data_IF_681401066922
#
_entry.id   IF_681401066922
#
_cell.length_a   1.000
_cell.length_b   1.000
_cell.length_c   1.000
_cell.angle_alpha   90.00
_cell.angle_beta   90.00
_cell.angle_gamma   90.00
#
_symmetry.space_group_name_H-M   'P 1'
#
loop_
_entity.id
_entity.type
_entity.pdbx_description
1 polymer ?
#
# COMPACT_ATOMS: atom_id res chain seq x y z
N UNK A 1 -78.26 -6.77 -35.73
CA UNK A 1 -77.31 -7.94 -35.13
C UNK A 1 -76.25 -7.93 -35.16
N UNK A 2 -75.64 -8.42 -34.31
CA UNK A 2 -74.48 -8.65 -33.40
C UNK A 2 -73.59 -9.36 -34.00
N UNK A 3 -72.06 -8.31 -34.42
CA UNK A 3 -71.04 -9.66 -33.80
C UNK A 3 -69.86 -8.54 -33.47
N UNK A 4 -69.30 -8.96 -32.57
CA UNK A 4 -67.82 -8.31 -31.83
C UNK A 4 -66.77 -8.58 -32.74
N UNK A 5 -65.74 -8.26 -32.82
CA UNK A 5 -64.29 -8.71 -32.31
C UNK A 5 -63.10 -7.47 -31.76
N UNK A 6 -62.58 -7.71 -30.69
CA UNK A 6 -61.58 -7.17 -30.43
C UNK A 6 -60.35 -6.67 -30.73
N UNK A 7 -59.26 -5.86 -30.27
CA UNK A 7 -58.31 -5.34 -30.37
C UNK A 7 -57.51 -6.20 -30.48
N UNK A 8 -55.96 -6.13 -31.01
CA UNK A 8 -54.95 -6.72 -31.09
C UNK A 8 -53.79 -5.84 -30.37
N UNK A 9 -53.86 -5.30 -29.00
CA UNK A 9 -52.57 -5.35 -28.67
C UNK A 9 -50.80 -6.15 -28.66
N UNK A 10 -49.85 -4.97 -28.94
CA UNK A 10 -49.04 -4.93 -28.64
C UNK A 10 -48.04 -3.10 -29.03
N UNK A 11 -48.13 -3.37 -27.46
CA UNK A 11 -47.33 -2.25 -26.50
C UNK A 11 -46.31 -3.05 -26.57
N UNK A 12 -45.08 -2.83 -27.10
CA UNK A 12 -43.20 -3.09 -26.64
C UNK A 12 -43.19 -2.53 -25.39
N UNK A 13 -43.49 -2.36 -24.06
CA UNK A 13 -42.72 -1.57 -22.99
C UNK A 13 -40.99 -1.90 -23.14
N UNK A 14 -40.22 -1.12 -23.68
CA UNK A 14 -38.63 -0.98 -23.45
C UNK A 14 -38.39 -0.21 -22.01
N UNK A 15 -38.59 -1.33 -21.17
CA UNK A 15 -38.26 -1.14 -19.43
C UNK A 15 -36.54 -0.42 -19.59
N UNK A 16 -36.00 -0.01 -19.88
CA UNK A 16 -35.01 1.38 -19.96
C UNK A 16 -34.53 1.06 -18.34
N UNK A 17 -33.81 -0.04 -17.67
CA UNK A 17 -33.42 -0.32 -16.49
C UNK A 17 -31.93 1.07 -16.48
N UNK A 18 -32.66 1.91 -16.37
CA UNK A 18 -31.67 3.34 -15.53
C UNK A 18 -31.05 2.81 -14.11
N UNK A 19 -29.93 2.00 -14.16
CA UNK A 19 -29.46 2.00 -13.14
C UNK A 19 -29.04 2.91 -12.81
N UNK A 20 -29.78 3.71 -11.75
CA UNK A 20 -29.05 4.79 -11.12
C UNK A 20 -28.19 4.57 -9.99
N UNK A 21 -26.88 4.37 -10.29
CA UNK A 21 -25.48 4.33 -9.81
C UNK A 21 -25.95 5.00 -8.66
N UNK A 22 -26.28 4.83 -7.64
CA UNK A 22 -26.32 5.64 -6.33
C UNK A 22 -25.16 6.21 -6.06
N UNK A 23 -24.62 7.35 -6.08
CA UNK A 23 -23.60 8.68 -6.13
C UNK A 23 -23.40 8.10 -4.13
N UNK A 24 -22.66 7.47 -3.54
CA UNK A 24 -22.78 7.17 -1.76
C UNK A 24 -22.99 8.99 -1.59
N UNK A 25 -23.69 9.22 -0.52
CA UNK A 25 -23.87 10.08 0.33
C UNK A 25 -22.41 10.62 1.03
N UNK A 26 -22.00 11.83 0.93
CA UNK A 26 -20.98 12.18 1.92
C UNK A 26 -21.25 11.94 3.11
N UNK A 27 -20.90 10.74 4.04
CA UNK A 27 -21.44 10.41 4.90
C UNK A 27 -21.64 8.66 5.59
N UNK A 28 -22.15 7.93 4.02
CA UNK A 28 -22.03 6.59 4.12
C UNK A 28 -20.55 6.15 4.49
N UNK A 29 -19.39 6.76 4.65
CA UNK A 29 -18.34 5.98 4.44
C UNK A 29 -18.25 4.38 5.49
N UNK A 30 -18.61 4.04 5.08
CA UNK A 30 -18.42 2.50 5.56
C UNK A 30 -16.98 2.22 6.12
N UNK A 31 -16.85 2.16 7.52
CA UNK A 31 -15.42 2.25 7.90
C UNK A 31 -14.35 1.72 7.42
N UNK A 32 -13.24 2.81 7.56
CA UNK A 32 -11.95 2.28 6.67
C UNK A 32 -11.83 0.84 6.85
N UNK A 33 -11.84 -0.27 6.03
CA UNK A 33 -11.40 -1.65 6.20
C UNK A 33 -9.87 -1.34 6.55
N UNK A 34 -9.74 -3.09 7.50
CA UNK A 34 -8.25 -3.24 7.90
C UNK A 34 -7.63 -3.10 6.29
N UNK A 35 -6.17 -2.78 6.57
CA UNK A 35 -5.09 -2.98 5.50
C UNK A 35 -4.95 -4.34 5.16
N UNK A 36 -4.64 -4.67 3.97
CA UNK A 36 -4.77 -6.06 3.14
C UNK A 36 -4.01 -6.98 3.77
N UNK A 37 -4.58 -7.72 4.67
CA UNK A 37 -4.06 -8.88 6.11
C UNK A 37 -3.42 -9.65 4.42
N UNK A 38 -3.34 -9.75 3.77
CA UNK A 38 -2.79 -10.99 2.83
C UNK A 38 -1.44 -10.31 2.08
N UNK A 39 -0.92 -8.79 2.64
CA UNK A 39 0.13 -8.37 2.28
C UNK A 39 0.93 -7.88 3.76
N UNK A 40 -0.14 -7.43 4.34
CA UNK A 40 0.55 -6.44 6.12
C UNK A 40 0.82 -7.43 7.26
N UNK A 41 -0.30 -9.25 6.91
CA UNK A 41 0.36 -10.51 7.66
C UNK A 41 -0.54 -9.84 9.11
N UNK A 42 -0.21 -9.89 10.04
CA UNK A 42 -1.01 -9.88 10.91
C UNK A 42 -1.26 -8.03 11.72
N UNK A 43 -0.48 -7.37 10.83
CA UNK A 43 -0.37 -5.74 10.94
C UNK A 43 -1.43 -5.57 10.74
N UNK A 44 -1.80 -4.45 11.47
CA UNK A 44 -3.45 -3.70 11.65
C UNK A 44 -3.25 -2.09 11.83
N UNK A 45 -4.27 -1.18 11.61
CA UNK A 45 -3.78 0.12 11.87
C UNK A 45 -4.30 0.63 13.46
N UNK A 46 -4.27 -0.81 14.21
CA UNK A 46 -4.45 -0.49 15.67
C UNK A 46 -3.32 -1.70 16.39
N UNK A 47 -2.66 -2.43 15.88
CA UNK A 47 -1.38 -3.19 16.08
C UNK A 47 -0.72 -2.27 17.50
N UNK A 48 -0.50 -3.13 18.41
CA UNK A 48 0.17 -2.57 19.76
C UNK A 48 1.77 -2.67 19.37
N UNK A 49 2.33 -2.54 20.08
CA UNK A 49 4.11 -3.07 20.30
C UNK A 49 3.73 -4.68 21.17
N UNK A 50 3.21 -5.05 21.51
CA UNK A 50 2.67 -6.09 22.39
C UNK A 50 2.49 -7.25 21.46
N UNK A 51 1.40 -6.69 20.63
CA UNK A 51 0.88 -7.83 19.82
C UNK A 51 2.14 -7.64 18.53
N UNK A 52 2.32 -6.79 17.79
CA UNK A 52 3.69 -7.02 17.11
C UNK A 52 4.71 -7.54 17.79
N UNK A 53 5.20 -7.48 18.34
CA UNK A 53 6.08 -8.70 19.46
C UNK A 53 6.16 -10.23 19.89
N UNK A 54 5.13 -10.38 19.74
CA UNK A 54 4.10 -11.23 19.52
C UNK A 54 3.88 -11.89 18.12
N UNK A 55 3.83 -11.43 17.03
CA UNK A 55 3.79 -11.75 15.41
C UNK A 55 5.01 -11.97 15.03
N UNK A 56 5.89 -11.41 15.60
CA UNK A 56 7.52 -11.15 15.24
C UNK A 56 8.54 -10.82 15.98
N UNK A 57 8.35 -12.67 16.87
CA UNK A 57 9.70 -12.30 18.00
C UNK A 57 11.09 -12.22 17.97
N UNK A 58 11.37 -12.34 16.51
CA UNK A 58 12.70 -12.28 15.89
C UNK A 58 13.12 -10.80 15.41
N UNK A 59 12.00 -9.88 15.68
CA UNK A 59 12.38 -8.33 15.09
C UNK A 59 12.72 -7.86 16.31
N UNK A 60 13.47 -7.09 15.79
CA UNK A 60 13.99 -5.56 16.60
C UNK A 60 12.67 -4.47 16.27
N UNK A 61 12.28 -4.30 17.85
CA UNK A 61 11.29 -3.59 18.15
C UNK A 61 11.60 -2.09 18.72
N UNK A 62 11.37 -0.74 17.84
CA UNK A 62 11.77 0.10 17.86
C UNK A 62 10.50 1.11 18.28
N UNK A 63 10.17 1.92 19.39
CA UNK A 63 9.22 2.58 19.71
C UNK A 63 9.69 3.67 20.37
N UNK A 64 9.75 4.84 19.26
CA UNK A 64 9.47 5.83 19.82
C UNK A 64 8.35 6.90 19.45
N UNK A 65 8.27 7.37 20.61
CA UNK A 65 6.94 8.97 20.46
C UNK A 65 8.08 9.89 20.17
N UNK A 66 8.03 11.09 19.33
CA UNK A 66 8.42 12.06 19.13
C UNK A 66 7.76 12.92 20.01
N UNK A 67 8.41 13.24 21.31
CA UNK A 67 8.10 14.51 21.74
C UNK A 67 8.09 16.07 21.20
N UNK A 68 7.36 16.07 20.58
CA UNK A 68 6.82 17.20 20.11
C UNK A 68 6.69 18.01 20.37
N UNK A 69 6.97 19.10 21.05
CA UNK A 69 6.07 20.28 21.80
C UNK A 69 4.67 20.71 21.09
N UNK A 70 4.08 20.29 19.38
CA UNK A 70 3.44 20.59 18.84
C UNK A 70 2.37 19.46 18.89
N UNK A 71 1.36 19.55 19.57
CA UNK A 71 0.40 18.80 19.83
C UNK A 71 0.03 18.30 18.47
N UNK A 72 -0.12 16.57 18.68
CA UNK A 72 -0.50 15.86 17.84
C UNK A 72 0.89 15.25 16.71
N UNK A 73 2.14 15.14 17.97
CA UNK A 73 3.30 14.93 17.24
C UNK A 73 2.70 12.96 16.95
N UNK A 74 4.12 12.86 15.84
CA UNK A 74 3.90 11.33 15.28
C UNK A 74 4.94 10.85 16.18
N UNK A 75 4.26 9.48 16.42
CA UNK A 75 4.84 8.22 16.88
C UNK A 75 5.34 7.49 15.85
N UNK A 76 6.66 6.65 16.04
CA UNK A 76 7.10 5.45 14.94
C UNK A 76 6.88 4.06 16.30
N UNK A 77 5.98 3.26 15.61
CA UNK A 77 6.57 1.89 16.20
C UNK A 77 7.11 1.02 14.77
N UNK A 78 7.92 1.03 14.62
CA UNK A 78 9.14 0.35 13.93
C UNK A 78 9.63 -1.11 14.02
N UNK A 79 9.68 -2.15 13.13
CA UNK A 79 10.15 -3.56 13.45
C UNK A 79 11.14 -3.49 12.47
N UNK A 80 12.49 -4.31 12.52
CA UNK A 80 13.21 -4.32 11.91
C UNK A 80 13.60 -6.03 12.18
N UNK A 81 14.03 -6.38 10.56
CA UNK A 81 14.18 -8.08 10.60
C UNK A 81 12.53 -8.66 10.38
N UNK A 82 11.44 -8.50 10.51
CA UNK A 82 10.28 -8.97 10.12
C UNK A 82 10.19 -9.80 9.19
N UNK A 83 9.92 -10.95 9.11
CA UNK A 83 9.51 -11.91 7.78
C UNK A 83 8.20 -12.31 7.62
N UNK A 84 8.12 -11.54 6.67
CA UNK A 84 6.99 -11.24 5.68
C UNK A 84 7.09 -11.19 4.35
N UNK A 85 6.14 -12.31 3.87
CA UNK A 85 5.69 -12.92 2.58
C UNK A 85 4.82 -11.83 1.67
N UNK A 86 5.52 -11.39 0.23
CA UNK A 86 6.35 -11.96 -0.09
C UNK A 86 7.98 -10.68 -0.41
N UNK A 87 7.69 -10.09 1.01
CA UNK A 87 8.86 -8.86 0.97
C UNK A 87 9.89 -9.81 1.24
N UNK A 88 10.04 -10.99 2.10
CA UNK A 88 11.08 -11.71 3.08
C UNK A 88 11.54 -10.58 4.60
N UNK A 89 12.47 -10.44 4.80
CA UNK A 89 13.04 -9.76 5.53
C UNK A 89 12.54 -8.46 5.21
N UNK A 90 11.69 -8.10 5.78
CA UNK A 90 11.30 -6.62 5.99
C UNK A 90 11.30 -5.63 7.29
N UNK A 91 11.40 -4.86 6.85
CA UNK A 91 10.59 -3.02 7.96
C UNK A 91 9.77 -2.91 7.74
N UNK A 92 9.23 -2.57 9.24
CA UNK A 92 7.27 -2.32 9.57
C UNK A 92 7.43 -1.24 10.08
N UNK A 93 6.61 -0.15 9.63
CA UNK A 93 6.44 1.03 10.04
C UNK A 93 5.32 1.25 10.62
N UNK A 94 4.62 2.22 11.89
CA UNK A 94 3.56 2.12 12.42
C UNK A 94 3.67 3.76 12.17
N UNK A 95 3.33 5.10 11.48
CA UNK A 95 3.65 6.76 11.94
C UNK A 95 2.20 6.23 12.65
N UNK A 96 1.99 7.30 13.71
CA UNK A 96 1.04 7.07 14.75
C UNK A 96 0.99 8.33 15.04
N UNK A 97 0.08 9.46 15.83
CA UNK A 97 -0.12 10.65 16.00
C UNK A 97 -0.73 9.91 17.84
N UNK A 98 0.20 10.78 19.02
CA UNK A 98 -0.06 10.63 20.00
C UNK A 98 -1.57 10.50 20.49
N UNK A 99 -2.19 9.41 20.97
CA UNK A 99 -3.77 9.12 21.24
C UNK A 99 -4.30 8.60 19.99
N UNK A 100 -4.13 8.52 18.84
CA UNK A 100 -4.88 8.65 17.68
C UNK A 100 -4.33 7.19 17.28
N UNK A 101 -5.18 5.81 16.86
CA UNK A 101 -4.17 5.31 16.31
C UNK A 101 -4.00 5.06 14.92
N UNK A 102 -3.04 4.16 14.10
CA UNK A 102 -1.62 4.77 13.02
C UNK A 102 -2.96 5.24 11.76
N UNK A 103 -2.26 6.08 11.43
CA UNK A 103 -2.34 7.37 9.94
C UNK A 103 -1.61 6.84 8.89
N UNK A 104 -0.36 5.91 9.21
CA UNK A 104 0.53 5.13 7.80
C UNK A 104 1.28 4.01 8.08
N UNK A 105 0.93 2.76 7.48
CA UNK A 105 1.70 1.63 7.81
C UNK A 105 2.28 1.48 6.29
N UNK A 106 3.90 1.32 6.79
CA UNK A 106 4.72 1.09 5.83
C UNK A 106 4.86 -0.73 5.81
N UNK A 107 5.54 -1.28 4.71
CA UNK A 107 6.27 -2.65 4.92
C UNK A 107 6.93 -2.38 3.30
N UNK A 108 8.41 -2.46 3.83
CA UNK A 108 9.39 -2.48 2.94
C UNK A 108 10.69 -3.48 2.69
N UNK A 109 11.14 -3.93 1.64
CA UNK A 109 12.57 -4.77 1.86
C UNK A 109 13.48 -3.89 1.29
N UNK A 110 14.25 -3.49 1.46
CA UNK A 110 15.50 -3.06 1.55
C UNK A 110 16.60 -3.82 1.06
N UNK A 111 17.43 -3.90 0.20
CA UNK A 111 18.60 -4.19 -0.77
C UNK A 111 19.72 -2.90 -0.95
N UNK A 112 21.20 -3.49 -0.25
CA UNK A 112 21.91 -2.49 -0.18
C UNK A 112 23.42 -3.41 -1.12
N UNK A 113 22.97 -3.14 -2.46
CA UNK A 113 24.34 -4.19 -3.19
C UNK A 113 25.80 -3.92 -2.70
N UNK A 114 26.20 -2.57 -2.33
CA UNK A 114 27.57 -2.04 -1.86
C UNK A 114 28.16 -2.79 -0.28
N UNK A 115 27.10 -3.34 0.54
CA UNK A 115 26.93 -3.75 1.36
C UNK A 115 26.78 -5.58 1.72
N UNK A 116 26.12 -5.71 0.01
CA UNK A 116 25.58 -7.18 0.05
C UNK A 116 26.59 -8.04 -0.93
N UNK A 117 27.09 -7.14 -1.76
CA UNK A 117 28.19 -7.83 -2.80
C UNK A 117 29.11 -7.87 -2.50
N UNK A 118 29.83 -9.07 -3.11
CA UNK A 118 31.41 -8.64 -3.19
C UNK A 118 32.10 -7.67 -4.06
N UNK A 119 33.20 -7.20 -3.40
CA UNK A 119 33.72 -6.12 -4.33
C UNK A 119 34.14 -6.17 -5.30
N UNK A 120 34.83 -7.75 -5.91
CA UNK A 120 34.90 -7.97 -7.10
C UNK A 120 34.10 -7.50 -8.46
N UNK A 121 34.60 -6.88 -9.39
CA UNK A 121 33.36 -6.39 -10.21
C UNK A 121 32.97 -7.18 -10.84
N UNK A 122 33.13 -8.21 -11.48
CA UNK A 122 32.12 -9.11 -12.52
C UNK A 122 31.66 -9.67 -11.10
N UNK A 123 31.77 -10.14 -9.94
CA UNK A 123 30.67 -10.87 -8.82
C UNK A 123 29.98 -9.89 -8.48
N UNK A 124 30.38 -8.57 -8.51
CA UNK A 124 29.62 -7.42 -7.85
C UNK A 124 28.27 -7.05 -9.00
N UNK A 125 28.86 -7.12 -10.10
CA UNK A 125 27.52 -6.89 -10.88
C UNK A 125 26.74 -7.82 -11.16
N UNK A 126 27.08 -9.28 -11.07
CA UNK A 126 26.17 -10.24 -10.97
C UNK A 126 25.53 -10.28 -10.01
N UNK A 127 25.85 -10.29 -8.17
CA UNK A 127 25.20 -9.70 -7.49
C UNK A 127 24.37 -9.39 -7.33
N UNK A 128 24.48 -8.30 -7.73
CA UNK A 128 23.73 -6.69 -7.92
C UNK A 128 22.56 -7.02 -9.02
N UNK A 129 22.71 -7.60 -9.78
CA UNK A 129 21.63 -7.96 -10.84
C UNK A 129 20.68 -9.10 -10.13
N UNK A 130 21.34 -9.82 -9.65
CA UNK A 130 20.23 -10.73 -9.00
C UNK A 130 19.25 -10.25 -7.59
N UNK A 131 20.21 -9.35 -7.08
CA UNK A 131 18.98 -8.18 -5.88
C UNK A 131 17.89 -7.21 -7.02
N UNK A 132 18.14 -6.64 -7.92
CA UNK A 132 17.51 -6.32 -8.74
C UNK A 132 16.20 -7.48 -9.18
N UNK A 133 16.82 -8.34 -9.58
CA UNK A 133 15.84 -9.30 -9.89
C UNK A 133 14.79 -9.86 -8.76
N UNK A 134 15.47 -9.92 -7.57
CA UNK A 134 14.66 -10.32 -6.72
C UNK A 134 13.36 -9.14 -5.94
N UNK A 135 13.89 -8.16 -6.43
CA UNK A 135 13.05 -6.74 -6.43
C UNK A 135 12.28 -6.77 -6.79
N UNK A 136 12.26 -6.76 -8.33
CA UNK A 136 11.21 -7.35 -9.21
C UNK A 136 10.10 -7.88 -9.15
N UNK A 137 10.80 -8.95 -8.57
CA UNK A 137 9.70 -10.24 -8.79
C UNK A 137 8.74 -9.86 -7.02
N UNK A 138 9.82 -9.24 -5.93
CA UNK A 138 8.47 -8.74 -4.86
C UNK A 138 7.57 -7.98 -5.59
N UNK A 139 8.45 -7.01 -6.32
CA UNK A 139 6.90 -5.97 -6.71
C UNK A 139 6.11 -6.41 -7.68
N UNK A 140 6.49 -7.39 -8.15
CA UNK A 140 5.17 -8.22 -9.40
C UNK A 140 4.12 -8.79 -8.62
N UNK A 141 4.98 -9.43 -7.39
CA UNK A 141 3.92 -10.32 -6.99
C UNK A 141 2.82 -9.40 -6.57
N UNK A 142 3.10 -8.40 -5.77
CA UNK A 142 2.30 -7.45 -4.89
C UNK A 142 1.36 -6.65 -5.88
N UNK A 143 1.56 -6.09 -7.05
CA UNK A 143 1.36 -5.20 -7.74
C UNK A 143 -0.03 -6.02 -8.92
N UNK A 144 0.53 -7.17 -9.26
CA UNK A 144 -0.44 -7.97 -9.89
C UNK A 144 -2.28 -8.48 -8.94
N UNK A 145 -1.94 -8.79 -7.93
CA UNK A 145 -3.05 -8.77 -6.82
C UNK A 145 -3.56 -7.48 -6.84
N UNK A 146 -2.97 -6.49 -6.34
CA UNK A 146 -3.33 -5.42 -6.68
C UNK A 146 -4.04 -4.56 -7.44
N UNK A 147 -3.77 -4.54 -9.10
CA UNK A 147 -4.18 -4.67 -9.79
C UNK A 147 -5.37 -5.95 -10.22
N UNK A 148 -5.34 -6.30 -9.97
CA UNK A 148 -6.98 -7.42 -9.72
C UNK A 148 -8.17 -7.19 -8.86
N UNK A 149 -7.68 -6.84 -7.67
CA UNK A 149 -8.19 -6.09 -6.59
C UNK A 149 -8.54 -4.86 -7.34
N UNK A 150 -8.03 -3.58 -7.36
CA UNK A 150 -8.25 -2.37 -7.17
C UNK A 150 -8.35 -1.83 -9.00
N UNK A 151 -8.35 -2.44 -9.93
CA UNK A 151 -8.10 -1.97 -11.16
C UNK A 151 -6.63 -1.35 -11.43
N UNK A 152 -7.11 -0.35 -12.55
CA UNK A 152 -5.49 0.25 -12.84
C UNK A 152 -5.25 1.29 -12.16
N UNK A 153 -3.98 1.16 -11.82
CA UNK A 153 -3.33 2.20 -10.76
C UNK A 153 -2.74 3.43 -11.34
N UNK A 154 -2.58 4.68 -10.59
CA UNK A 154 -2.36 5.95 -11.12
C UNK A 154 -0.84 5.28 -11.29
N UNK A 155 0.02 5.85 -12.14
CA UNK A 155 1.48 5.78 -11.76
C UNK A 155 2.32 7.13 -11.40
N UNK A 156 2.49 7.27 -10.59
CA UNK A 156 3.57 8.07 -10.03
C UNK A 156 5.17 7.76 -10.72
N UNK A 157 5.70 9.03 -11.66
CA UNK A 157 7.25 8.17 -11.95
C UNK A 157 8.10 9.52 -10.45
N UNK A 158 7.60 10.08 -9.21
CA UNK A 158 8.27 10.11 -7.99
C UNK A 158 8.25 9.56 -7.33
N UNK A 159 8.82 8.81 -6.79
CA UNK A 159 9.05 7.97 -5.83
C UNK A 159 9.45 8.61 -4.77
N UNK A 160 8.62 9.49 -3.80
CA UNK A 160 9.00 10.38 -2.89
C UNK A 160 10.25 11.55 -3.24
N UNK A 161 10.96 11.19 -4.57
CA UNK A 161 11.63 12.55 -5.05
C UNK A 161 10.97 13.92 -5.45
N UNK A 162 11.46 14.89 -5.02
CA UNK A 162 11.06 15.72 -5.51
C UNK A 162 11.92 16.72 -6.98
N UNK A 163 12.81 15.40 -7.45
CA UNK A 163 13.69 15.95 -8.00
C UNK A 163 12.86 15.44 -9.65
N UNK A 164 12.75 16.18 -10.45
CA UNK A 164 11.90 15.69 -12.04
C UNK A 164 13.30 15.57 -12.77
N UNK A 165 14.05 15.91 -13.21
CA UNK A 165 15.39 15.60 -13.59
C UNK A 165 16.21 14.51 -13.37
N UNK A 166 16.38 13.83 -14.46
CA UNK A 166 17.81 12.33 -14.53
C UNK A 166 17.03 11.04 -13.21
N UNK A 167 16.04 11.20 -12.89
CA UNK A 167 15.22 9.58 -12.59
C UNK A 167 15.63 8.83 -13.05
N UNK A 168 15.80 7.85 -12.10
CA UNK A 168 16.09 6.27 -12.99
C UNK A 168 14.62 5.88 -12.99
N UNK A 169 14.65 5.43 -14.39
CA UNK A 169 13.13 4.49 -14.78
C UNK A 169 12.49 3.27 -13.88
N UNK A 170 13.37 2.92 -13.52
CA UNK A 170 13.70 1.85 -12.31
C UNK A 170 12.60 2.31 -10.86
N UNK A 171 12.88 3.85 -10.69
CA UNK A 171 12.34 4.41 -9.64
C UNK A 171 10.56 5.07 -10.01
N UNK A 172 9.72 4.50 -9.05
CA UNK A 172 7.61 4.62 -9.55
C UNK A 172 7.01 3.51 -8.55
N UNK A 173 5.66 4.77 -8.33
CA UNK A 173 4.83 4.24 -7.38
C UNK A 173 3.87 3.70 -8.18
N UNK A 174 2.89 3.04 -7.74
CA UNK A 174 1.16 2.86 -8.37
C UNK A 174 0.39 3.16 -6.85
N UNK A 175 -0.19 3.63 -7.55
CA UNK A 175 -1.41 4.56 -6.58
C UNK A 175 -2.43 3.97 -6.37
N UNK A 176 -3.42 3.47 -5.77
CA UNK A 176 -4.73 3.11 -5.72
C UNK A 176 -5.08 4.15 -4.28
N UNK A 177 -6.59 4.27 -4.50
CA UNK A 177 -7.74 5.01 -4.05
C UNK A 177 -8.46 4.03 -3.45
N UNK A 178 -8.87 3.55 -2.38
CA UNK A 178 -9.55 2.23 -1.60
C UNK A 178 -10.58 3.40 -0.32
N UNK A 179 -11.94 3.16 -0.45
CA UNK A 179 -12.55 3.27 0.52
C UNK A 179 -11.70 3.20 2.16
N UNK A 180 -11.51 4.62 2.70
CA UNK A 180 -10.53 4.85 3.65
C UNK A 180 -9.32 4.84 4.43
N UNK A 181 -8.48 4.82 3.03
CA UNK A 181 -7.32 4.49 2.40
C UNK A 181 -6.57 4.74 1.13
N UNK A 182 -5.28 5.42 1.01
CA UNK A 182 -4.88 5.39 -0.09
C UNK A 182 -3.26 4.24 -0.16
N UNK A 183 -3.35 3.54 -0.81
CA UNK A 183 -2.67 2.41 -1.17
C UNK A 183 -1.46 2.63 -2.00
N UNK A 184 -0.06 2.54 -1.52
CA UNK A 184 1.06 3.25 -2.56
C UNK A 184 2.18 1.78 -2.33
N UNK A 185 2.17 1.02 -4.19
CA UNK A 185 3.23 0.33 -3.89
C UNK A 185 4.94 1.02 -4.71
N UNK A 186 5.87 1.01 -4.38
CA UNK A 186 6.78 1.56 -5.14
C UNK A 186 8.44 1.14 -4.88
N UNK A 187 9.10 1.18 -5.81
CA UNK A 187 10.36 0.79 -6.02
C UNK A 187 11.15 2.03 -6.16
N UNK A 188 12.96 1.58 -5.47
CA UNK A 188 13.09 3.25 -6.18
C UNK A 188 14.23 3.27 -4.88
N UNK A 189 15.61 3.99 -4.99
CA UNK A 189 16.09 4.61 -4.31
C UNK A 189 15.39 5.41 -3.05
N UNK A 190 15.97 4.88 -2.16
CA UNK A 190 15.81 5.63 -0.35
C UNK A 190 16.23 7.22 -0.91
N UNK A 191 14.87 8.26 -0.53
CA UNK A 191 15.49 9.27 -0.63
C UNK A 191 16.84 9.72 0.24
N UNK A 192 17.08 8.98 1.09
CA UNK A 192 18.24 9.92 2.31
C UNK A 192 19.59 9.63 1.68
N UNK A 193 19.64 9.50 0.26
CA UNK A 193 21.08 9.25 -0.65
C UNK A 193 21.84 8.42 -0.50
N UNK A 194 21.51 7.25 0.92
CA UNK A 194 22.33 6.28 0.49
C UNK A 194 22.00 5.11 -0.59
N UNK A 195 22.90 4.31 -1.21
CA UNK A 195 22.78 3.63 -2.20
C UNK A 195 21.62 2.28 -2.16
N UNK A 196 20.46 2.63 -1.46
CA UNK A 196 19.97 1.49 -0.77
C UNK A 196 18.57 1.28 -1.85
N UNK A 197 18.02 0.17 -2.57
CA UNK A 197 16.89 0.56 -2.86
C UNK A 197 16.03 -0.74 -2.52
N UNK A 198 14.46 0.03 -2.61
CA UNK A 198 13.59 -0.54 -1.57
C UNK A 198 12.59 -1.24 -2.60
N UNK A 199 11.46 -2.09 -2.09
CA UNK A 199 10.32 -2.41 -2.47
C UNK A 199 9.28 -1.62 -1.15
N UNK A 200 8.57 -0.75 -1.36
CA UNK A 200 7.55 -0.20 -0.20
C UNK A 200 5.88 -0.06 -0.43
N UNK A 201 5.29 -0.91 0.65
CA UNK A 201 3.83 -1.16 0.17
C UNK A 201 3.20 -0.08 1.37
N UNK A 202 2.86 0.64 1.17
CA UNK A 202 2.62 2.16 1.73
C UNK A 202 1.07 1.77 1.98
N UNK A 203 0.15 2.20 3.25
CA UNK A 203 -1.09 1.88 3.03
C UNK A 203 -1.42 3.42 4.24
N UNK A 204 -2.02 4.98 3.26
CA UNK A 204 -2.23 6.13 4.35
C UNK A 204 -3.91 6.09 4.12
N UNK A 205 -3.82 5.83 5.88
CA UNK A 205 -5.64 6.11 5.77
C UNK A 205 -5.97 7.68 5.37
N UNK A 206 -7.24 7.40 5.12
CA UNK A 206 -8.09 8.82 5.35
C UNK A 206 -8.85 9.05 6.24
N UNK A 207 -8.13 10.43 6.98
CA UNK A 207 -8.87 10.85 8.05
C UNK A 207 -10.15 11.35 8.01
N UNK A 208 -10.81 11.22 7.10
CA UNK A 208 -11.85 11.50 6.94
C UNK A 208 -13.22 10.52 7.28
N UNK A 209 -12.68 9.64 7.33
CA UNK A 209 -13.51 8.09 7.51
C UNK A 209 -13.29 7.44 8.99
N UNK A 210 -13.82 7.08 10.02
CA UNK A 210 -14.03 6.97 11.37
C UNK A 210 -13.17 5.63 11.84
N UNK A 211 -12.69 5.24 12.98
CA UNK A 211 -11.99 4.07 13.26
C UNK A 211 -13.47 3.27 13.54
N UNK A 212 -13.16 1.65 13.05
CA UNK A 212 -14.48 1.13 14.00
C UNK A 212 -13.76 0.61 15.94
#
# INVERSE_FOLDING_TARGET
MRTRLLPGLCLSALTVFCSCRSVPRPGEAGAAGEPLPEFFGPVTWTSTEAELRTAFPEAQVDNRDFDSQVPGALGILALEGARLPPFGDARVRLLRRGGVPTGVLVIESIDNAAQTCPEAPEEFADCAKRLEQKRQAVFESLAGPLRRRYGPASVDAHFGSDEAEGQDPRQFSLTWKVPGYTLELGTGQEPSGHAEWTVRLVAIRDLEYPFL
#
